data_IF_268344649364
#
_entry.id   IF_268344649364
#
_cell.length_a   1.000
_cell.length_b   1.000
_cell.length_c   1.000
_cell.angle_alpha   90.00
_cell.angle_beta   90.00
_cell.angle_gamma   90.00
#
_symmetry.space_group_name_H-M   'P 1'
#
loop_
_entity.id
_entity.type
_entity.pdbx_description
1 polymer ?
#
# COMPACT_ATOMS: atom_id res chain seq x y z
N UNK A 1 7.63 -20.34 13.19
CA UNK A 1 6.47 -20.04 12.05
C UNK A 1 7.20 -19.29 11.04
N UNK A 2 7.13 -19.70 10.20
CA UNK A 2 7.44 -18.40 9.27
C UNK A 2 6.35 -17.03 9.32
N UNK A 3 7.41 -16.48 9.30
CA UNK A 3 6.05 -14.64 9.29
C UNK A 3 4.90 -14.69 8.50
N UNK A 4 3.93 -13.99 9.10
CA UNK A 4 3.07 -13.80 8.03
C UNK A 4 3.34 -12.62 7.71
N UNK A 5 2.97 -12.17 6.39
CA UNK A 5 3.14 -10.64 5.79
C UNK A 5 2.26 -9.84 5.23
N UNK A 6 2.36 -8.52 5.38
CA UNK A 6 1.49 -7.69 4.81
C UNK A 6 1.61 -6.92 3.86
N UNK A 7 0.40 -6.83 2.97
CA UNK A 7 1.03 -6.02 1.77
C UNK A 7 0.23 -4.66 2.06
N UNK A 8 0.84 -3.67 1.56
CA UNK A 8 0.66 -2.25 2.50
C UNK A 8 -0.32 -1.77 1.12
N UNK A 9 -0.40 -1.95 0.77
CA UNK A 9 -0.92 -1.67 -0.81
C UNK A 9 -1.22 -2.19 -2.11
N UNK A 10 -2.66 -2.83 -2.16
CA UNK A 10 -3.02 -3.68 -3.30
C UNK A 10 -4.53 -2.81 -4.01
N UNK A 11 -4.32 -2.55 -4.82
CA UNK A 11 -5.67 -2.82 -5.78
C UNK A 11 -6.09 -4.09 -6.21
N UNK A 12 -6.60 -4.33 -5.55
CA UNK A 12 -7.67 -5.51 -5.74
C UNK A 12 -8.70 -5.66 -5.97
N UNK A 13 -9.28 -4.33 -6.23
CA UNK A 13 -10.92 -3.91 -6.65
C UNK A 13 -10.44 -3.50 -8.61
N UNK A 14 -8.93 -3.77 -8.72
CA UNK A 14 -9.14 -3.43 -10.56
C UNK A 14 -9.96 -4.74 -11.55
N UNK A 15 -10.38 -3.84 -12.30
CA UNK A 15 -10.51 -4.78 -13.47
C UNK A 15 -9.89 -6.17 -14.12
N UNK A 16 -8.16 -5.56 -13.48
CA UNK A 16 -7.79 -7.06 -13.94
C UNK A 16 -8.01 -8.29 -12.94
N UNK A 17 -8.43 -8.01 -11.78
CA UNK A 17 -8.71 -9.01 -10.73
C UNK A 17 -10.30 -9.70 -11.00
N UNK A 18 -10.81 -9.10 -12.07
CA UNK A 18 -12.23 -9.41 -11.93
C UNK A 18 -12.85 -10.75 -12.34
N UNK A 19 -11.86 -11.77 -13.13
CA UNK A 19 -12.33 -12.90 -13.64
C UNK A 19 -11.55 -13.81 -12.31
N UNK A 20 -11.11 -13.79 -11.40
CA UNK A 20 -10.13 -14.29 -10.69
C UNK A 20 -9.53 -14.01 -8.72
N UNK A 21 -10.13 -12.65 -8.47
CA UNK A 21 -9.99 -11.91 -7.78
C UNK A 21 -10.37 -12.88 -6.57
N UNK A 22 -11.80 -13.81 -5.86
CA UNK A 22 -11.39 -14.71 -5.01
C UNK A 22 -9.93 -15.53 -4.61
N UNK A 23 -9.47 -16.21 -6.36
CA UNK A 23 -8.30 -16.63 -5.86
C UNK A 23 -7.18 -15.99 -6.26
N UNK A 24 -7.22 -14.68 -6.54
CA UNK A 24 -6.08 -13.82 -5.86
C UNK A 24 -5.92 -13.74 -4.78
N UNK A 25 -6.97 -13.66 -3.69
CA UNK A 25 -6.53 -13.51 -2.15
C UNK A 25 -6.32 -14.89 -2.04
N UNK A 26 -6.70 -16.09 -1.78
CA UNK A 26 -6.71 -17.46 -1.80
C UNK A 26 -5.00 -17.60 -1.84
N UNK A 27 -4.44 -17.23 -3.11
CA UNK A 27 -3.31 -17.40 -3.69
C UNK A 27 -2.13 -16.53 -2.78
N UNK A 28 -2.57 -15.29 -2.76
CA UNK A 28 -2.15 -14.61 -1.06
C UNK A 28 -1.67 -15.28 -0.05
N UNK A 29 -2.78 -15.94 0.57
CA UNK A 29 -2.81 -16.62 2.02
C UNK A 29 -1.86 -17.66 1.76
N UNK A 30 -1.86 -18.69 0.47
CA UNK A 30 -1.29 -19.37 0.43
C UNK A 30 0.52 -19.41 0.38
N UNK A 31 0.37 -17.94 0.18
CA UNK A 31 2.20 -17.40 0.10
C UNK A 31 2.02 -16.97 1.52
N UNK A 32 1.34 -16.97 2.73
CA UNK A 32 1.61 -16.42 3.92
C UNK A 32 1.23 -15.17 4.14
N UNK A 33 0.35 -14.33 3.05
CA UNK A 33 0.37 -13.30 2.72
C UNK A 33 -1.05 -13.10 3.30
N UNK A 34 -1.12 -12.39 5.02
CA UNK A 34 -2.22 -12.53 5.85
C UNK A 34 -3.42 -11.23 5.42
N UNK A 35 -2.65 -9.80 5.42
CA UNK A 35 -3.54 -8.99 5.31
C UNK A 35 -2.71 -8.44 3.98
N UNK A 36 -4.02 -7.69 3.31
CA UNK A 36 -3.95 -6.35 2.49
C UNK A 36 -4.45 -5.47 2.57
N UNK A 37 -3.83 -3.95 2.13
CA UNK A 37 -4.16 -2.70 2.45
C UNK A 37 -5.19 -2.15 1.33
N UNK A 38 -6.36 -2.14 0.69
CA UNK A 38 -6.80 -2.01 -0.16
C UNK A 38 -6.78 -0.64 0.01
N UNK A 39 -6.43 0.60 -1.20
CA UNK A 39 -6.54 2.41 -1.00
C UNK A 39 -8.30 1.95 -2.23
N UNK A 40 -8.87 3.11 -1.98
CA UNK A 40 -9.55 3.46 -2.95
C UNK A 40 -8.62 4.65 -4.22
N UNK A 41 -9.45 5.11 -5.36
CA UNK A 41 -8.51 5.94 -5.89
C UNK A 41 -9.69 7.06 -6.44
N UNK A 42 -11.12 6.48 -6.63
CA UNK A 42 -12.17 7.59 -6.87
C UNK A 42 -13.55 7.06 -5.45
N UNK A 43 -14.48 8.00 -5.90
CA UNK A 43 -15.46 8.42 -4.68
C UNK A 43 -16.36 6.99 -5.37
N UNK A 44 -16.79 6.70 -6.82
CA UNK A 44 -17.22 5.90 -7.00
C UNK A 44 -17.00 4.17 -6.68
N UNK A 45 -15.27 4.48 -5.87
CA UNK A 45 -14.98 3.02 -5.74
C UNK A 45 -15.13 2.84 -4.42
N UNK A 46 -15.39 3.63 -3.27
CA UNK A 46 -15.40 3.71 -1.57
C UNK A 46 -16.43 2.44 -1.52
N UNK A 47 -17.53 2.05 -1.30
CA UNK A 47 -17.99 0.69 -1.23
C UNK A 47 -17.54 -0.31 -1.90
N UNK A 48 -17.16 -0.39 -2.97
CA UNK A 48 -16.85 -1.91 -3.49
C UNK A 48 -15.76 -1.73 -2.81
N UNK A 49 -14.28 -1.14 -2.72
CA UNK A 49 -13.40 -1.51 -1.56
C UNK A 49 -13.82 -1.48 -0.34
N UNK A 50 -14.61 -0.92 0.20
CA UNK A 50 -15.06 -1.20 1.36
C UNK A 50 -15.65 -2.39 1.57
N UNK A 51 -16.55 -3.17 0.72
CA UNK A 51 -16.62 -4.53 0.81
C UNK A 51 -16.02 -5.82 0.43
N UNK A 52 -15.19 -5.29 -0.54
CA UNK A 52 -13.97 -6.22 -0.78
C UNK A 52 -13.03 -6.57 0.79
N UNK A 53 -12.81 -5.69 1.36
CA UNK A 53 -12.29 -5.70 2.81
C UNK A 53 -12.89 -6.77 3.40
N UNK A 54 -14.43 -6.03 4.22
CA UNK A 54 -14.96 -6.71 4.40
C UNK A 54 -15.45 -8.41 4.20
N UNK A 55 -15.63 -8.56 3.08
CA UNK A 55 -15.50 -9.92 2.46
C UNK A 55 -14.25 -11.07 2.77
N UNK A 56 -13.11 -10.12 2.78
CA UNK A 56 -11.93 -11.46 3.01
C UNK A 56 -10.88 -10.76 4.33
N UNK A 57 -11.82 -10.19 5.44
CA UNK A 57 -11.32 -9.63 6.39
C UNK A 57 -10.01 -8.49 6.57
N UNK A 58 -10.44 -7.88 5.02
CA UNK A 58 -8.95 -7.60 4.84
C UNK A 58 -9.05 -5.86 5.16
N UNK A 59 -8.40 -4.55 5.03
CA UNK A 59 -7.91 -3.71 5.47
C UNK A 59 -7.94 -2.92 4.21
N UNK A 60 -8.58 -1.45 4.29
CA UNK A 60 -9.10 -0.41 3.33
C UNK A 60 -8.61 1.14 3.81
N UNK A 61 -8.93 1.86 2.59
CA UNK A 61 -8.14 3.08 2.81
C UNK A 61 -9.29 3.97 1.63
N UNK A 62 -9.46 4.96 2.09
CA UNK A 62 -11.01 5.71 1.18
C UNK A 62 -9.84 7.60 0.73
N UNK A 63 -9.83 7.39 -0.66
CA UNK A 63 -9.13 8.34 -0.93
C UNK A 63 -9.72 8.77 -2.42
N UNK A 64 -9.09 9.50 -3.48
CA UNK A 64 -9.23 10.32 -4.62
C UNK A 64 -7.73 10.25 -4.79
N UNK A 65 -7.30 9.44 -5.77
CA UNK A 65 -5.88 9.41 -6.41
C UNK A 65 -5.59 10.31 -7.35
N UNK A 66 -4.50 11.00 -7.23
CA UNK A 66 -4.32 12.05 -8.03
C UNK A 66 -4.61 11.50 -9.91
N UNK A 67 -4.22 10.58 -10.15
CA UNK A 67 -4.73 10.62 -11.64
C UNK A 67 -5.68 11.03 -12.03
N UNK A 68 -6.79 11.05 -11.00
CA UNK A 68 -8.37 10.89 -11.22
C UNK A 68 -8.88 12.15 -11.12
N UNK A 69 -8.11 13.21 -10.23
CA UNK A 69 -8.44 14.49 -9.87
C UNK A 69 -9.18 15.17 -10.76
N UNK A 70 -8.79 15.05 -12.15
CA UNK A 70 -8.98 15.92 -13.61
C UNK A 70 -10.82 15.69 -13.63
N UNK A 71 -11.11 15.10 -13.81
CA UNK A 71 -12.52 13.64 -13.67
C UNK A 71 -13.05 13.82 -12.46
N UNK A 72 -12.74 13.94 -11.25
CA UNK A 72 -13.30 13.72 -10.04
C UNK A 72 -14.61 15.27 -9.82
N UNK A 73 -15.58 15.09 -9.38
CA UNK A 73 -15.90 16.38 -9.11
C UNK A 73 -15.78 17.23 -7.77
N UNK A 74 -15.75 18.03 -7.74
CA UNK A 74 -15.34 18.75 -5.83
C UNK A 74 -16.44 17.88 -5.01
N UNK A 75 -17.65 18.18 -5.45
CA UNK A 75 -18.56 16.82 -4.37
C UNK A 75 -18.03 15.61 -4.16
N UNK A 76 -16.84 14.96 -4.93
CA UNK A 76 -16.54 14.14 -4.36
C UNK A 76 -15.40 13.85 -2.97
N UNK A 77 -15.06 15.00 -2.65
CA UNK A 77 -14.74 15.68 -1.49
C UNK A 77 -15.47 15.73 -0.20
N UNK A 78 -16.64 15.56 -0.55
CA UNK A 78 -17.85 16.22 0.30
C UNK A 78 -18.41 14.58 0.42
N UNK A 79 -18.19 13.83 -0.34
CA UNK A 79 -18.70 12.25 -0.53
C UNK A 79 -17.05 11.75 0.72
N UNK A 80 -16.30 11.59 0.35
CA UNK A 80 -15.29 11.36 0.93
C UNK A 80 -15.38 11.61 2.77
N UNK A 81 -15.71 13.15 3.03
CA UNK A 81 -15.57 13.06 4.13
C UNK A 81 -17.27 12.84 4.63
N UNK A 82 -18.31 12.47 4.18
CA UNK A 82 -19.51 11.67 4.86
C UNK A 82 -18.79 10.40 4.84
N UNK A 83 -18.51 9.46 3.85
CA UNK A 83 -17.65 8.14 4.09
C UNK A 83 -16.72 8.04 5.47
N UNK A 84 -15.94 8.92 5.43
CA UNK A 84 -15.13 8.88 6.60
C UNK A 84 -15.89 9.35 8.00
N UNK A 85 -16.82 9.64 8.05
CA UNK A 85 -18.10 10.38 9.28
C UNK A 85 -18.67 8.98 9.33
N UNK A 86 -19.19 8.25 8.38
CA UNK A 86 -20.05 6.87 8.25
C UNK A 86 -19.63 5.78 8.59
N UNK A 87 -18.21 5.32 8.43
CA UNK A 87 -16.99 4.55 8.69
C UNK A 87 -16.44 4.83 9.98
N UNK A 88 -16.44 5.50 10.89
CA UNK A 88 -15.37 6.15 11.50
C UNK A 88 -15.61 5.05 12.36
N UNK A 89 -15.71 4.29 12.78
CA UNK A 89 -16.18 3.48 14.01
C UNK A 89 -15.50 1.59 12.98
N UNK A 90 -15.50 1.99 11.76
CA UNK A 90 -14.94 0.63 11.07
C UNK A 90 -13.73 0.31 11.34
N UNK A 91 -13.15 -0.89 11.82
CA UNK A 91 -11.88 -1.35 12.36
C UNK A 91 -11.31 -1.50 10.76
N UNK A 92 -11.85 -1.61 10.03
CA UNK A 92 -10.63 -2.21 8.54
C UNK A 92 -10.59 -0.28 8.16
N UNK A 93 -11.35 0.16 7.94
CA UNK A 93 -10.90 1.42 7.87
C UNK A 93 -9.67 2.00 8.37
N UNK A 94 -8.35 2.19 7.24
CA UNK A 94 -7.08 2.42 8.10
C UNK A 94 -6.45 3.59 8.08
N UNK A 95 -7.22 4.13 7.04
CA UNK A 95 -6.14 5.28 6.49
C UNK A 95 -7.32 6.05 5.48
N UNK A 96 -6.77 7.66 5.52
CA UNK A 96 -7.07 7.95 3.73
C UNK A 96 -6.20 8.14 2.87
N UNK A 97 -6.69 7.05 1.58
CA UNK A 97 -5.85 6.90 0.71
C UNK A 97 -6.47 6.12 -0.38
N UNK A 98 -5.93 6.51 -1.64
CA UNK A 98 -4.85 6.71 -1.82
C UNK A 98 -4.81 8.33 -2.17
N UNK A 99 -4.24 9.38 -1.43
CA UNK A 99 -4.13 10.37 -1.71
C UNK A 99 -2.45 10.89 -2.22
N UNK A 100 -2.27 11.92 -3.33
CA UNK A 100 -1.23 12.55 -3.40
C UNK A 100 -0.89 13.30 -4.76
N UNK A 101 0.20 13.29 -5.27
CA UNK A 101 0.78 13.84 -6.38
C UNK A 101 1.17 13.65 -7.55
N UNK A 102 1.12 13.45 -8.62
CA UNK A 102 1.76 12.44 -9.70
C UNK A 102 1.75 13.49 -10.93
N UNK A 103 3.60 14.14 -10.92
CA UNK A 103 4.14 14.92 -11.73
C UNK A 103 4.95 13.59 -12.77
N UNK A 104 4.95 12.85 -12.93
CA UNK A 104 5.20 12.46 -13.56
C UNK A 104 4.55 12.50 -15.39
N UNK A 105 2.93 12.17 -15.01
CA UNK A 105 2.01 11.90 -16.13
C UNK A 105 1.75 12.74 -16.78
N UNK A 106 2.23 13.29 -18.11
CA UNK A 106 1.77 14.55 -19.05
C UNK A 106 0.16 14.75 -18.83
N UNK A 107 0.04 15.90 -19.29
CA UNK A 107 -1.27 17.13 -19.30
C UNK A 107 -2.61 16.72 -17.59
N UNK A 108 -1.89 17.02 -17.13
CA UNK A 108 -3.01 16.53 -15.63
C UNK A 108 -3.02 17.93 -15.11
N UNK A 109 -3.68 18.17 -14.37
CA UNK A 109 -3.85 20.10 -13.95
C UNK A 109 -3.66 20.06 -12.39
N UNK A 110 -1.78 19.89 -11.97
CA UNK A 110 -1.02 20.01 -11.19
C UNK A 110 -1.69 21.06 -10.14
N UNK A 111 -2.12 22.16 -10.31
CA UNK A 111 -2.97 23.01 -9.85
C UNK A 111 -4.35 22.21 -8.30
N UNK A 112 -4.89 21.59 -9.52
CA UNK A 112 -6.42 20.61 -9.28
C UNK A 112 -5.49 19.32 -8.07
N UNK A 113 -4.98 18.34 -8.45
CA UNK A 113 -3.89 17.62 -7.55
C UNK A 113 -3.42 17.95 -6.58
N UNK A 114 -3.03 19.40 -6.52
CA UNK A 114 -2.67 19.93 -5.18
C UNK A 114 -3.74 20.87 -4.66
N UNK A 115 -4.44 21.00 -5.02
CA UNK A 115 -6.28 21.29 -4.11
C UNK A 115 -6.87 20.25 -3.54
N UNK A 116 -7.09 19.10 -4.41
CA UNK A 116 -7.81 17.67 -3.69
C UNK A 116 -6.71 17.43 -2.55
N UNK A 117 -5.33 17.40 -2.95
CA UNK A 117 -4.30 16.49 -1.69
C UNK A 117 -4.78 17.50 0.00
N UNK A 118 -4.71 18.75 -0.38
CA UNK A 118 -4.51 19.73 0.92
C UNK A 118 -5.99 19.15 1.71
N UNK A 119 -7.24 19.09 0.07
CA UNK A 119 -8.17 18.70 1.04
C UNK A 119 -8.28 17.63 2.00
N UNK A 120 -7.95 16.49 1.41
CA UNK A 120 -7.84 15.55 1.75
C UNK A 120 -6.86 15.26 2.73
N UNK A 121 -6.16 16.01 2.89
CA UNK A 121 -5.06 15.75 4.59
C UNK A 121 -5.85 16.39 5.98
N UNK A 122 -6.60 17.63 5.24
CA UNK A 122 -7.55 18.52 5.56
C UNK A 122 -8.58 17.26 6.86
N UNK A 123 -9.13 16.23 5.52
CA UNK A 123 -10.45 15.31 6.02
C UNK A 123 -9.50 14.21 6.66
N UNK A 124 -8.09 13.66 6.70
CA UNK A 124 -7.74 12.90 7.47
C UNK A 124 -7.49 13.40 8.85
N UNK A 125 -6.58 14.47 9.18
CA UNK A 125 -6.76 15.38 10.29
C UNK A 125 -7.93 14.97 11.07
N UNK A 126 -8.78 15.73 10.16
CA UNK A 126 -10.14 15.58 11.00
C UNK A 126 -10.63 14.61 11.80
N UNK A 127 -10.47 13.32 10.66
CA UNK A 127 -11.11 12.13 11.17
C UNK A 127 -10.35 10.90 12.12
N UNK A 128 -8.96 11.89 12.58
CA UNK A 128 -7.82 11.52 12.89
C UNK A 128 -7.35 9.96 12.46
N UNK A 129 -7.05 10.31 11.36
CA UNK A 129 -6.64 8.98 10.37
C UNK A 129 -5.29 9.48 9.85
N UNK A 130 -3.98 8.33 9.48
CA UNK A 130 -3.19 8.43 8.81
C UNK A 130 -3.26 8.65 7.30
N UNK A 131 -2.45 8.57 6.24
CA UNK A 131 -2.58 8.79 5.02
C UNK A 131 -2.12 7.77 4.05
N UNK A 132 -1.99 7.27 3.27
CA UNK A 132 -1.67 6.55 2.26
C UNK A 132 -1.35 7.19 1.25
N UNK A 133 -0.33 7.74 0.43
CA UNK A 133 0.52 8.60 -0.37
C UNK A 133 1.18 8.16 -1.48
N UNK A 134 0.72 8.53 -2.57
CA UNK A 134 0.86 8.63 -3.90
C UNK A 134 2.22 9.75 -4.06
N UNK A 135 3.50 9.46 -4.20
CA UNK A 135 4.68 9.59 -4.82
C UNK A 135 5.08 9.44 -6.20
N UNK A 136 5.08 10.06 -6.79
CA UNK A 136 5.44 10.05 -8.05
C UNK A 136 6.00 11.77 -9.22
N UNK A 137 7.64 11.92 -8.56
CA UNK A 137 8.13 12.98 -9.00
C UNK A 137 7.63 14.30 -7.60
N UNK A 138 7.13 14.10 -7.42
CA UNK A 138 6.18 14.71 -6.33
C UNK A 138 6.68 15.26 -4.71
N UNK A 139 7.83 14.51 -4.51
CA UNK A 139 8.08 14.43 -2.66
C UNK A 139 8.21 15.51 -2.22
N UNK A 140 8.87 16.68 -2.88
CA UNK A 140 9.26 18.04 -2.30
C UNK A 140 7.66 18.91 -2.39
N UNK A 141 6.46 18.54 -3.01
CA UNK A 141 5.22 19.50 -3.12
C UNK A 141 4.69 18.51 -2.38
N UNK A 142 4.35 17.29 -1.89
CA UNK A 142 3.82 16.59 -1.05
C UNK A 142 4.79 16.85 0.44
N UNK A 143 5.81 16.96 0.84
CA UNK A 143 6.58 17.33 2.04
C UNK A 143 5.62 18.62 1.72
N UNK A 144 5.85 19.66 1.32
CA UNK A 144 5.19 20.87 1.48
C UNK A 144 3.45 20.74 2.07
N UNK A 145 3.33 20.24 1.18
CA UNK A 145 1.52 19.77 1.64
C UNK A 145 1.41 19.39 3.35
N UNK A 146 2.38 18.35 3.36
CA UNK A 146 2.87 17.84 5.11
C UNK A 146 2.87 18.86 5.88
N UNK A 147 3.52 19.75 5.39
CA UNK A 147 4.33 21.28 5.93
C UNK A 147 2.98 22.42 6.52
N UNK A 148 2.09 22.39 5.66
CA UNK A 148 0.83 23.12 5.68
C UNK A 148 -0.34 22.40 6.25
N UNK A 149 -0.49 21.64 6.70
CA UNK A 149 -1.08 20.42 6.91
C UNK A 149 -0.59 19.07 7.59
N UNK A 150 -0.62 19.27 8.67
CA UNK A 150 0.41 17.90 9.44
C UNK A 150 -0.85 17.08 9.78
N UNK A 151 -0.64 15.64 9.76
CA UNK A 151 -1.47 14.62 9.93
C UNK A 151 -0.09 13.35 10.71
N UNK A 152 -1.04 12.55 10.97
CA UNK A 152 -0.30 11.36 11.97
C UNK A 152 0.64 10.87 11.60
N UNK A 153 1.33 10.80 10.34
CA UNK A 153 1.89 9.92 9.20
C UNK A 153 1.39 9.09 8.36
N UNK A 154 1.65 8.33 8.66
CA UNK A 154 1.49 6.62 7.22
C UNK A 154 2.45 6.23 6.36
N UNK A 155 1.92 6.26 5.04
CA UNK A 155 2.66 5.28 4.35
C UNK A 155 2.62 6.23 2.78
N UNK A 156 3.89 6.08 2.56
CA UNK A 156 4.43 6.63 1.13
C UNK A 156 4.79 5.72 0.27
N UNK A 157 3.83 5.13 -0.33
CA UNK A 157 3.75 3.80 -1.21
C UNK A 157 4.93 3.96 -2.72
N UNK A 158 5.19 3.50 -3.43
CA UNK A 158 6.10 2.98 -4.53
C UNK A 158 7.39 3.83 -3.84
N UNK A 159 8.07 4.48 -3.05
CA UNK A 159 8.61 5.47 -2.31
C UNK A 159 10.09 5.27 -3.75
N UNK A 160 10.37 6.68 -4.38
CA UNK A 160 11.40 6.42 -5.69
C UNK A 160 11.95 8.26 -5.10
N UNK A 161 12.39 8.67 -4.03
CA UNK A 161 13.02 9.72 -4.38
C UNK A 161 14.12 10.32 -3.58
N UNK A 162 14.95 11.29 -3.37
CA UNK A 162 16.07 11.18 -2.34
C UNK A 162 16.25 10.28 -1.40
N UNK A 163 17.74 10.34 -1.06
CA UNK A 163 18.04 10.11 0.62
C UNK A 163 17.45 11.22 1.48
N UNK A 164 17.74 12.59 1.23
CA UNK A 164 17.12 13.63 2.22
C UNK A 164 15.52 13.79 2.41
N UNK A 165 14.54 13.72 1.19
CA UNK A 165 13.40 13.30 0.80
C UNK A 165 12.53 11.87 1.69
N UNK A 166 13.69 10.79 1.71
CA UNK A 166 13.21 9.97 2.45
C UNK A 166 13.25 10.18 3.68
N UNK A 167 14.32 10.69 4.29
CA UNK A 167 14.27 10.97 5.95
C UNK A 167 13.68 11.64 6.28
N UNK A 168 13.20 13.00 5.50
CA UNK A 168 12.17 13.93 5.75
C UNK A 168 10.49 13.31 5.83
N UNK A 169 10.07 11.88 5.48
CA UNK A 169 9.45 11.72 5.44
C UNK A 169 8.99 10.69 6.68
N UNK A 170 10.35 10.38 6.47
CA UNK A 170 10.35 9.28 8.00
C UNK A 170 10.51 9.79 9.14
N UNK A 171 10.84 11.10 9.46
CA UNK A 171 10.60 11.91 10.40
C UNK A 171 9.49 12.74 10.54
N UNK A 172 8.49 12.41 9.86
CA UNK A 172 7.46 13.12 9.30
C UNK A 172 6.47 11.85 9.94
N UNK A 173 6.95 10.76 10.47
CA UNK A 173 6.09 9.92 11.14
C UNK A 173 5.55 8.50 9.45
N UNK A 174 6.34 8.79 8.47
CA UNK A 174 5.82 7.57 7.70
C UNK A 174 6.54 6.87 7.32
N UNK A 175 6.47 5.77 7.13
CA UNK A 175 7.32 4.53 6.33
C UNK A 175 7.08 4.37 4.80
N UNK A 176 7.93 3.97 4.16
CA UNK A 176 8.35 4.19 2.62
C UNK A 176 7.83 2.42 2.44
N UNK A 177 6.91 2.75 1.03
CA UNK A 177 6.78 1.35 0.75
C UNK A 177 7.92 0.64 -0.40
N UNK A 178 7.81 -0.64 -0.24
CA UNK A 178 9.08 -1.11 -1.24
C UNK A 178 8.37 -2.50 -1.94
N UNK A 179 8.22 -2.17 -2.90
CA UNK A 179 7.56 -3.85 -3.84
C UNK A 179 8.51 -4.22 -4.94
N UNK A 180 7.62 -4.38 -5.98
CA UNK A 180 8.25 -5.10 -7.19
C UNK A 180 9.33 -4.16 -7.83
N UNK A 181 9.58 -3.17 -7.95
CA UNK A 181 10.06 -2.01 -8.29
C UNK A 181 11.98 -2.15 -7.83
N UNK A 182 12.15 -2.45 -6.60
CA UNK A 182 13.25 -2.90 -5.85
C UNK A 182 13.79 -4.61 -6.65
N UNK A 183 13.01 -5.24 -7.15
CA UNK A 183 13.74 -6.42 -7.66
C UNK A 183 14.56 -6.09 -8.96
N UNK A 184 14.61 -5.15 -9.23
CA UNK A 184 15.12 -4.60 -10.70
C UNK A 184 16.31 -4.34 -10.25
N UNK A 185 17.13 -5.14 -11.16
CA UNK A 185 19.10 -4.91 -10.51
C UNK A 185 19.51 -3.22 -10.97
N UNK A 186 18.97 -3.09 -12.07
CA UNK A 186 18.94 -1.32 -12.41
C UNK A 186 17.95 -0.28 -11.77
N UNK A 187 17.63 -1.07 -10.94
CA UNK A 187 16.94 0.47 -10.08
C UNK A 187 17.43 1.06 -8.83
N UNK A 188 18.82 1.14 -8.99
CA UNK A 188 19.99 1.42 -7.96
C UNK A 188 19.79 2.48 -7.02
N UNK A 189 18.98 2.98 -7.09
CA UNK A 189 17.82 4.50 -6.31
C UNK A 189 17.20 3.57 -5.00
N UNK A 190 15.88 3.15 -5.77
CA UNK A 190 15.77 2.54 -4.82
C UNK A 190 15.97 1.63 -3.61
N UNK A 191 17.14 0.62 -4.31
CA UNK A 191 17.74 -0.33 -4.07
C UNK A 191 18.77 0.19 -2.95
N UNK A 192 19.26 1.45 -3.40
CA UNK A 192 20.27 2.15 -2.10
C UNK A 192 19.12 2.95 -0.64
N UNK A 193 18.00 3.40 -1.37
CA UNK A 193 17.47 3.64 -0.24
C UNK A 193 16.66 2.45 0.93
N UNK A 194 16.53 1.43 0.08
CA UNK A 194 16.13 -0.09 0.59
C UNK A 194 17.22 -0.46 1.65
N UNK A 195 18.61 -0.19 1.54
CA UNK A 195 20.03 -0.46 2.18
C UNK A 195 19.84 0.06 2.97
N UNK A 196 19.85 1.57 3.12
CA UNK A 196 20.70 2.82 3.76
C UNK A 196 19.50 3.49 4.42
N UNK A 197 18.04 3.38 4.57
CA UNK A 197 17.47 3.47 5.52
C UNK A 197 17.05 3.04 6.81
N UNK A 198 16.67 3.18 7.84
CA UNK A 198 16.64 2.47 9.01
C UNK A 198 15.77 1.38 9.38
N UNK A 199 15.47 0.31 9.74
CA UNK A 199 14.58 -0.35 9.63
C UNK A 199 13.23 -0.66 10.05
N UNK A 200 13.17 0.46 10.78
CA UNK A 200 11.92 1.24 11.67
C UNK A 200 11.15 1.94 10.06
N UNK A 201 11.65 2.50 9.08
CA UNK A 201 11.27 2.96 8.15
C UNK A 201 10.68 2.42 7.40
N UNK A 202 10.55 0.94 6.61
CA UNK A 202 10.38 0.35 5.42
C UNK A 202 9.15 -0.64 5.99
N UNK A 203 7.83 -0.64 4.97
CA UNK A 203 7.29 -1.88 4.73
C UNK A 203 6.89 -2.17 3.38
N UNK A 204 6.75 -3.30 3.61
CA UNK A 204 6.44 -4.50 1.91
C UNK A 204 4.91 -3.84 1.24
N UNK A 205 4.91 -4.23 -0.35
CA UNK A 205 4.20 -4.03 -0.45
C UNK A 205 4.12 -4.87 -1.96
N UNK A 206 3.19 -4.92 -2.87
CA UNK A 206 2.91 -4.93 -4.51
C UNK A 206 3.15 -3.61 -5.26
N UNK A 207 1.68 -3.39 -5.19
CA UNK A 207 0.76 -2.08 -5.84
C UNK A 207 0.31 -3.50 -6.68
N UNK A 208 -0.16 -4.27 -6.71
CA UNK A 208 -0.58 -5.15 -7.49
C UNK A 208 -2.26 -4.79 -8.32
N UNK A 209 -2.75 -5.02 -8.94
CA UNK A 209 -1.88 -5.22 -10.32
C UNK A 209 -0.43 -4.96 -11.31
N UNK A 210 -0.37 -3.93 -10.69
CA UNK A 210 0.74 -2.70 -11.57
C UNK A 210 2.47 -2.59 -10.74
N UNK A 211 3.02 -2.43 -11.35
CA UNK A 211 4.78 -2.44 -10.66
C UNK A 211 5.03 -3.92 -10.47
N UNK A 212 4.93 -4.63 -11.66
CA UNK A 212 5.63 -6.23 -11.87
C UNK A 212 7.13 -6.07 -11.43
N UNK A 213 7.73 -7.03 -10.46
CA UNK A 213 8.68 -7.45 -10.14
C UNK A 213 9.63 -8.22 -11.48
N UNK A 214 10.81 -8.04 -11.34
CA UNK A 214 11.17 -8.23 -12.38
C UNK A 214 11.46 -9.62 -13.45
N UNK A 215 10.88 -10.70 -12.40
CA UNK A 215 10.40 -12.01 -12.97
C UNK A 215 9.33 -12.30 -13.89
N UNK A 216 8.51 -10.98 -13.14
CA UNK A 216 6.71 -10.92 -14.03
C UNK A 216 6.99 -9.70 -15.33
N UNK A 217 8.31 -8.83 -14.85
CA UNK A 217 8.39 -8.18 -16.17
C UNK A 217 8.58 -7.98 -17.90
N UNK A 218 7.50 -7.69 -18.41
CA UNK A 218 7.30 -7.70 -19.64
C UNK A 218 8.39 -6.62 -20.72
N UNK A 219 9.22 -6.53 -21.68
CA UNK A 219 9.72 -5.38 -22.08
C UNK A 219 8.28 -5.17 -23.54
N UNK A 220 8.75 -3.45 -23.89
CA UNK A 220 7.79 -3.47 -25.11
C UNK A 220 8.02 -4.39 -26.22
N UNK A 221 9.24 -4.95 -26.16
CA UNK A 221 9.17 -5.60 -27.84
C UNK A 221 8.26 -6.88 -27.19
N UNK A 222 8.46 -7.46 -25.97
CA UNK A 222 8.22 -8.90 -25.56
C UNK A 222 6.27 -8.69 -26.10
N UNK A 223 5.79 -7.77 -25.70
CA UNK A 223 4.46 -7.17 -25.67
C UNK A 223 3.74 -7.19 -26.80
N UNK A 224 4.52 -5.97 -27.75
CA UNK A 224 4.42 -6.24 -29.08
C UNK A 224 4.50 -7.20 -29.66
N UNK A 225 5.24 -8.35 -29.61
CA UNK A 225 4.89 -9.73 -30.33
C UNK A 225 4.13 -10.67 -29.27
N UNK A 226 3.15 -10.10 -28.67
CA UNK A 226 2.07 -10.44 -28.45
C UNK A 226 2.02 -11.64 -26.84
N UNK A 227 3.26 -11.35 -25.90
CA UNK A 227 3.18 -11.72 -24.91
C UNK A 227 1.88 -10.82 -23.93
N UNK A 228 1.64 -11.27 -22.75
CA UNK A 228 0.65 -10.82 -22.04
C UNK A 228 1.40 -9.53 -21.06
N UNK A 229 1.06 -8.88 -20.86
CA UNK A 229 1.58 -8.50 -19.25
C UNK A 229 1.71 -9.02 -18.24
N UNK A 230 2.79 -9.20 -17.24
CA UNK A 230 2.80 -9.87 -16.50
C UNK A 230 2.50 -8.92 -15.13
N UNK A 231 1.16 -9.41 -15.09
CA UNK A 231 0.29 -8.90 -13.75
C UNK A 231 0.73 -9.27 -12.59
N UNK A 232 0.96 -8.00 -11.91
CA UNK A 232 1.40 -8.42 -10.46
C UNK A 232 0.14 -8.83 -9.76
N UNK A 233 0.65 -10.11 -8.55
CA UNK A 233 -0.35 -10.51 -7.64
C UNK A 233 0.26 -10.21 -6.03
N UNK A 234 -0.06 -9.91 -5.08
CA UNK A 234 -0.02 -10.03 -3.48
C UNK A 234 0.88 -10.80 -3.09
N UNK A 235 0.52 -12.69 -4.28
CA UNK A 235 1.29 -13.50 -3.73
C UNK A 235 2.88 -13.64 -4.02
N UNK A 236 3.37 -12.14 -4.65
CA UNK A 236 4.58 -12.14 -5.15
C UNK A 236 5.45 -11.51 -4.02
N UNK A 237 4.82 -10.93 -2.90
CA UNK A 237 5.36 -10.35 -1.71
C UNK A 237 6.37 -10.89 -1.54
N UNK A 238 6.40 -12.35 -0.65
CA UNK A 238 7.37 -13.28 0.01
C UNK A 238 8.82 -12.99 -0.98
N UNK A 239 8.42 -13.21 -2.37
CA UNK A 239 9.27 -13.11 -3.36
C UNK A 239 10.45 -12.18 -3.25
N UNK A 240 9.34 -10.82 -3.06
CA UNK A 240 10.13 -9.63 -3.57
C UNK A 240 10.47 -8.99 -2.14
N UNK A 241 10.09 -9.73 -1.05
CA UNK A 241 11.23 -9.71 0.50
C UNK A 241 11.96 -10.15 0.37
N UNK A 242 12.74 -11.88 -0.15
CA UNK A 242 13.21 -12.17 -0.45
C UNK A 242 14.46 -11.49 -1.25
N UNK A 243 14.46 -10.75 -1.76
CA UNK A 243 15.19 -9.79 -2.52
C UNK A 243 15.43 -8.29 -1.82
N UNK A 244 14.82 -8.14 -0.88
CA UNK A 244 14.86 -6.91 0.00
C UNK A 244 16.00 -7.56 1.54
N UNK A 245 15.35 -8.78 1.90
CA UNK A 245 16.06 -9.51 2.59
C UNK A 245 17.71 -9.83 2.50
N UNK A 246 18.27 -9.81 0.95
CA UNK A 246 19.40 -10.36 0.56
C UNK A 246 20.15 -8.97 0.30
N UNK A 247 19.28 -7.72 -0.01
CA UNK A 247 19.83 -6.35 -0.07
C UNK A 247 20.40 -5.97 1.59
N UNK A 248 19.57 -6.30 2.35
CA UNK A 248 20.00 -5.90 3.54
C UNK A 248 20.58 -7.17 5.20
N UNK A 249 20.83 -8.01 4.26
CA UNK A 249 21.51 -8.45 4.71
C UNK A 249 20.95 -9.81 6.13
N UNK A 250 19.73 -9.50 6.14
CA UNK A 250 18.89 -10.40 7.55
C UNK A 250 17.86 -11.21 6.81
N UNK A 251 17.16 -12.25 7.69
CA UNK A 251 16.72 -13.30 7.45
C UNK A 251 15.70 -12.74 7.28
N UNK A 252 14.49 -13.56 6.27
CA UNK A 252 13.16 -13.46 6.07
C UNK A 252 12.41 -13.37 7.34
N UNK A 253 12.56 -13.64 8.19
CA UNK A 253 11.60 -14.12 9.48
C UNK A 253 11.73 -12.56 10.16
N UNK A 254 13.14 -12.33 10.30
CA UNK A 254 13.68 -10.47 10.88
C UNK A 254 12.62 -9.86 10.36
N UNK A 255 12.49 -9.69 8.62
CA UNK A 255 12.23 -9.01 7.98
C UNK A 255 10.62 -8.45 8.20
N UNK A 256 10.17 -10.30 7.77
CA UNK A 256 8.73 -10.33 8.27
C UNK A 256 7.97 -9.80 9.54
N UNK A 257 8.66 -9.92 10.40
CA UNK A 257 8.59 -9.05 12.18
C UNK A 257 8.52 -7.55 11.70
N UNK A 258 9.65 -7.06 11.25
CA UNK A 258 10.38 -5.91 11.50
C UNK A 258 9.07 -5.07 10.45
N UNK A 259 8.58 -5.55 8.82
CA UNK A 259 8.01 -4.71 7.99
C UNK A 259 6.68 -4.68 9.32
N UNK A 260 5.74 -6.01 9.57
CA UNK A 260 4.62 -6.30 9.70
C UNK A 260 4.65 -5.26 11.17
N UNK A 261 5.52 -5.29 12.04
CA UNK A 261 5.20 -4.21 13.23
C UNK A 261 5.44 -2.57 12.28
N UNK A 262 6.25 -2.33 11.75
CA UNK A 262 6.70 -1.08 10.49
C UNK A 262 4.90 -0.61 10.71
N UNK A 263 4.17 -1.50 9.38
CA UNK A 263 2.88 -1.34 9.37
C UNK A 263 1.92 -0.88 9.97
N UNK A 264 1.78 -1.69 11.17
CA UNK A 264 1.17 -1.16 12.22
C UNK A 264 1.41 -0.23 13.01
N UNK A 265 2.29 0.35 13.13
CA UNK A 265 3.14 1.37 13.42
C UNK A 265 2.60 2.70 12.56
N UNK A 266 2.19 2.43 11.26
CA UNK A 266 1.55 3.42 10.64
C UNK A 266 0.58 3.34 10.38
N UNK A 267 0.24 2.29 10.37
CA UNK A 267 -1.56 2.42 10.19
C UNK A 267 -2.30 1.65 11.49
N UNK A 268 -2.41 2.27 12.87
CA UNK A 268 -2.58 2.01 14.44
C UNK A 268 -3.78 0.77 14.15
N UNK A 269 -4.70 0.76 13.33
CA UNK A 269 -5.82 -0.11 13.33
C UNK A 269 -5.60 -1.25 12.75
N UNK A 270 -4.53 -1.61 11.81
CA UNK A 270 -3.92 -2.80 11.60
C UNK A 270 -3.92 -4.06 12.36
N UNK A 271 -2.84 -3.32 13.52
CA UNK A 271 -2.81 -3.91 15.06
C UNK A 271 -3.27 -5.13 15.51
N UNK A 272 -5.14 -4.72 15.64
CA UNK A 272 -6.65 -5.05 15.79
C UNK A 272 -6.87 -6.04 15.10
N UNK A 273 -6.80 -6.01 13.67
CA UNK A 273 -6.89 -6.93 12.62
C UNK A 273 -5.98 -7.65 12.27
N UNK A 274 -4.75 -8.08 12.55
CA UNK A 274 -3.81 -8.80 12.45
C UNK A 274 -3.81 -9.53 13.90
N UNK A 275 -4.27 -9.43 15.03
CA UNK A 275 -4.53 -9.74 16.43
C UNK A 275 -6.04 -10.83 15.72
N UNK A 276 -6.89 -10.36 15.18
CA UNK A 276 -7.94 -11.27 15.03
C UNK A 276 -7.43 -12.48 14.20
N UNK A 277 -6.66 -12.20 12.95
CA UNK A 277 -6.71 -12.53 11.96
C UNK A 277 -5.31 -14.17 12.81
N UNK A 278 -4.38 -13.69 13.94
CA UNK A 278 -3.95 -14.77 14.42
C UNK A 278 -4.60 -15.66 15.12
N UNK A 279 -5.73 -14.87 15.87
CA UNK A 279 -6.41 -16.12 16.63
C UNK A 279 -7.26 -16.76 15.88
N UNK A 280 -7.62 -16.54 14.62
CA UNK A 280 -8.94 -17.34 14.01
C UNK A 280 -8.01 -18.24 13.27
N UNK A 281 -6.47 -17.80 13.07
CA UNK A 281 -6.04 -18.87 12.27
C UNK A 281 -5.30 -20.34 13.68
N UNK A 282 -5.25 -19.46 14.66
CA UNK A 282 -4.82 -20.34 15.63
C UNK A 282 -6.14 -21.52 16.27
N UNK A 283 -7.06 -21.20 16.21
CA UNK A 283 -8.45 -21.78 16.23
C UNK A 283 -8.78 -22.54 15.25
N UNK A 284 -7.85 -22.69 13.96
CA UNK A 284 -8.52 -23.61 12.91
C UNK A 284 -7.29 -24.31 12.86
N UNK A 285 -6.44 -24.72 13.67
CA UNK A 285 -4.94 -25.00 13.47
C UNK A 285 -5.60 -27.12 14.07
N UNK A 286 -5.32 -28.26 13.36
CA UNK A 286 -5.66 -29.42 13.95
C UNK A 286 -4.86 -29.44 15.01
N UNK A 287 -5.80 -29.44 16.28
CA UNK A 287 -5.03 -30.44 17.49
C UNK A 287 -4.19 -31.09 17.05
N UNK A 288 -2.71 -31.40 17.12
CA UNK A 288 -1.94 -32.26 16.58
C UNK A 288 -2.47 -33.75 18.16
N UNK A 289 -3.06 -34.55 17.21
CA UNK A 289 -3.30 -35.79 17.89
C UNK A 289 -2.18 -36.42 18.80
N UNK A 290 -2.44 -35.92 20.08
CA UNK A 290 -1.39 -36.44 21.07
C UNK A 290 -1.44 -38.32 20.78
N UNK A 291 -0.98 -38.97 20.32
CA UNK A 291 -1.41 -40.58 19.60
C UNK A 291 -0.51 -40.79 21.35
N UNK A 292 -0.67 -41.77 21.75
CA UNK A 292 0.01 -42.60 22.94
C UNK A 292 0.79 -43.50 22.10
#
# INVERSE_FOLDING_TARGET
MAGMWMDTHCHLDAPEFDADRDAVVERARAAQVSMLVLPAVEAAHFERVRALAHRHGLAYALGIHPLYTDRAADADLELLAQALKDHADDPCLVAVGEIGLDHFVPGLDRQRQQAFYLAQLKLARQAGLPVLLHVRRSADALLAGLRRVPVQGGLAHAFNGSQVQAEEFVRRGFKLGFGGALTHERALQIRRLAVGLPDNALVLETDAPDIPPQWLYRTAQQRAAGLAHGRNEPMELPRIAQVLAGLRGCSLEALAEQTTANACAALPRLAGLEQEQRRSAADTAPMASAGA
#
